data_IF_083032488683
#
_entry.id   IF_083032488683
#
_cell.length_a   1.000
_cell.length_b   1.000
_cell.length_c   1.000
_cell.angle_alpha   90.00
_cell.angle_beta   90.00
_cell.angle_gamma   90.00
#
_symmetry.space_group_name_H-M   'P 1'
#
loop_
_entity.id
_entity.type
_entity.pdbx_description
1 polymer ?
#
# COMPACT_ATOMS: atom_id res chain seq x y z
N UNK A 1 -18.38 -10.60 -19.48
CA UNK A 1 -18.57 -11.56 -18.24
C UNK A 1 -17.36 -11.89 -17.54
N UNK A 2 -16.29 -12.26 -18.60
CA UNK A 2 -14.56 -12.43 -18.05
C UNK A 2 -14.03 -12.21 -17.77
N UNK A 3 -14.35 -10.46 -18.50
CA UNK A 3 -13.50 -9.22 -18.44
C UNK A 3 -13.99 -8.60 -17.16
N UNK A 4 -15.47 -9.04 -16.75
CA UNK A 4 -15.47 -8.00 -15.22
C UNK A 4 -15.27 -8.76 -13.76
N UNK A 5 -15.01 -10.49 -14.01
CA UNK A 5 -14.48 -11.29 -13.20
C UNK A 5 -12.67 -10.85 -13.22
N UNK A 6 -12.35 -10.97 -13.82
CA UNK A 6 -10.93 -10.64 -14.02
C UNK A 6 -10.65 -9.26 -13.19
N UNK A 7 -11.40 -8.20 -13.28
CA UNK A 7 -10.84 -6.86 -13.17
C UNK A 7 -11.71 -7.13 -11.73
N UNK A 8 -12.49 -8.00 -10.76
CA UNK A 8 -13.14 -8.24 -9.82
C UNK A 8 -11.89 -9.07 -8.59
N UNK A 9 -11.13 -9.98 -9.38
CA UNK A 9 -10.00 -10.50 -8.60
C UNK A 9 -8.94 -9.25 -8.88
N UNK A 10 -8.36 -8.78 -9.58
CA UNK A 10 -7.29 -7.65 -9.88
C UNK A 10 -7.67 -6.74 -8.33
N UNK A 11 -8.75 -6.24 -8.52
CA UNK A 11 -9.21 -5.33 -7.41
C UNK A 11 -9.42 -5.67 -6.40
N UNK A 12 -9.29 -6.83 -5.95
CA UNK A 12 -9.49 -7.38 -4.39
C UNK A 12 -8.11 -7.43 -3.90
N UNK A 13 -7.17 -7.90 -4.92
CA UNK A 13 -5.48 -8.11 -4.63
C UNK A 13 -5.21 -6.67 -4.30
N UNK A 14 -5.36 -5.96 -5.33
CA UNK A 14 -4.91 -4.50 -4.60
C UNK A 14 -5.33 -3.96 -3.49
N UNK A 15 -6.63 -3.89 -3.17
CA UNK A 15 -7.34 -4.02 -2.08
C UNK A 15 -6.59 -3.90 -1.06
N UNK A 16 -6.15 -5.52 -0.82
CA UNK A 16 -5.77 -5.75 0.28
C UNK A 16 -4.10 -5.14 0.31
N UNK A 17 -3.29 -4.97 -0.40
CA UNK A 17 -2.44 -4.22 0.01
C UNK A 17 -2.32 -2.32 0.29
N UNK A 18 -3.61 -2.29 0.02
CA UNK A 18 -3.99 -0.63 0.00
C UNK A 18 -3.28 0.26 1.62
N UNK A 19 -3.63 -0.61 2.63
CA UNK A 19 -3.15 -0.17 4.11
C UNK A 19 -1.73 -0.63 4.61
N UNK A 20 -0.66 -1.40 4.02
CA UNK A 20 0.89 -1.54 3.35
C UNK A 20 1.07 -0.35 3.00
N UNK A 21 0.81 -0.27 1.39
CA UNK A 21 1.14 1.15 0.64
C UNK A 21 0.96 2.46 1.03
N UNK A 22 0.13 2.61 1.89
CA UNK A 22 -0.45 4.35 2.69
C UNK A 22 1.06 4.21 3.22
N UNK A 23 1.41 3.08 4.20
CA UNK A 23 2.12 3.76 5.65
C UNK A 23 3.33 3.47 4.67
N UNK A 24 3.90 2.74 3.57
CA UNK A 24 4.89 2.32 2.92
C UNK A 24 4.90 4.13 2.45
N UNK A 25 4.26 4.62 1.96
CA UNK A 25 3.85 5.99 1.48
C UNK A 25 4.21 7.07 2.19
N UNK A 26 3.55 6.99 3.28
CA UNK A 26 3.71 7.73 4.53
C UNK A 26 4.92 7.63 5.38
N UNK A 27 5.92 6.80 5.18
CA UNK A 27 7.11 6.47 5.82
C UNK A 27 8.12 7.32 4.73
N UNK A 28 7.92 7.46 3.34
CA UNK A 28 8.66 8.55 2.93
C UNK A 28 8.43 10.27 3.11
N UNK A 29 7.27 10.41 2.98
CA UNK A 29 7.02 11.94 3.27
C UNK A 29 5.35 11.81 3.81
N UNK A 30 4.85 12.87 4.89
CA UNK A 30 3.69 13.56 5.17
C UNK A 30 2.92 13.46 3.90
N UNK A 31 1.61 13.63 3.84
CA UNK A 31 0.69 13.59 2.10
C UNK A 31 -0.54 13.99 3.10
N UNK A 32 -1.36 14.75 1.70
CA UNK A 32 -2.30 15.01 1.93
C UNK A 32 -3.80 13.71 1.51
N UNK A 33 -4.70 13.65 1.86
CA UNK A 33 -5.32 12.35 1.25
C UNK A 33 -5.47 11.84 0.12
N UNK A 34 -5.65 13.52 -0.64
CA UNK A 34 -5.72 13.71 -2.07
C UNK A 34 -4.39 12.75 -3.08
N UNK A 35 -3.19 13.22 -2.28
CA UNK A 35 -1.98 12.94 -2.59
C UNK A 35 -1.66 11.58 -2.66
N UNK A 36 -2.19 11.38 -1.64
CA UNK A 36 -2.10 9.56 -1.21
C UNK A 36 -2.97 9.01 -2.72
N UNK A 37 -4.49 9.41 -2.75
CA UNK A 37 -5.00 8.56 -3.40
C UNK A 37 -4.52 8.74 -4.80
N UNK A 38 -3.64 10.06 -5.44
CA UNK A 38 -2.79 10.01 -6.90
C UNK A 38 -1.90 9.20 -7.19
N UNK A 39 -1.17 8.71 -6.00
CA UNK A 39 -0.04 7.71 -5.92
C UNK A 39 -0.25 6.66 -6.09
N UNK A 40 -1.43 6.28 -5.20
CA UNK A 40 -2.05 4.49 -5.47
C UNK A 40 -2.24 4.13 -6.74
N UNK A 41 -3.04 5.60 -7.24
CA UNK A 41 -3.50 5.60 -8.38
C UNK A 41 -2.29 4.83 -9.57
N UNK A 42 -1.64 5.86 -9.44
CA UNK A 42 -0.40 6.11 -10.28
C UNK A 42 0.25 4.31 -10.14
N UNK A 43 0.18 3.80 -9.26
CA UNK A 43 1.05 2.81 -8.98
C UNK A 43 0.48 1.67 -9.39
N UNK A 44 -1.29 1.39 -9.32
CA UNK A 44 -1.83 0.56 -9.45
C UNK A 44 -2.55 0.52 -10.74
N UNK A 45 -2.65 1.76 -11.79
CA UNK A 45 -3.46 1.63 -12.14
C UNK A 45 -4.95 1.85 -11.71
N UNK A 46 -5.49 1.45 -10.52
CA UNK A 46 -6.50 1.38 -10.04
C UNK A 46 -7.17 2.29 -9.87
N UNK A 47 -8.24 2.99 -9.65
CA UNK A 47 -9.20 4.09 -9.14
C UNK A 47 -9.78 4.23 -7.95
N UNK A 48 -9.62 3.86 -6.60
CA UNK A 48 -10.12 3.71 -5.02
C UNK A 48 -11.25 5.26 -5.42
N UNK A 49 -12.19 4.59 -4.74
CA UNK A 49 -12.91 6.15 -4.33
C UNK A 49 -12.13 7.28 -3.36
N UNK A 50 -12.02 8.44 -3.25
CA UNK A 50 -11.86 8.86 -2.01
C UNK A 50 -11.98 8.63 -0.63
N UNK A 51 -14.16 7.96 -0.15
CA UNK A 51 -14.50 7.46 0.46
C UNK A 51 -13.79 6.26 1.20
N UNK A 52 -12.92 5.42 0.35
CA UNK A 52 -12.05 3.98 0.64
C UNK A 52 -10.95 4.66 1.00
N UNK A 53 -10.38 5.51 0.15
CA UNK A 53 -8.86 5.91 1.30
C UNK A 53 -9.51 6.64 1.96
N UNK A 54 -10.07 7.08 2.73
CA UNK A 54 -10.69 8.25 3.91
C UNK A 54 -11.01 6.77 4.79
N UNK A 55 -11.48 5.52 4.84
CA UNK A 55 -11.83 4.58 5.52
C UNK A 55 -10.81 3.93 5.50
N UNK A 56 -9.62 3.70 4.95
CA UNK A 56 -8.19 3.02 5.32
C UNK A 56 -7.77 4.10 6.22
N UNK A 57 -7.59 5.09 6.05
CA UNK A 57 -6.80 6.31 6.91
C UNK A 57 -7.53 6.75 8.07
N UNK A 58 -8.46 6.25 8.22
CA UNK A 58 -8.99 6.61 9.53
C UNK A 58 -9.24 5.06 10.59
N UNK A 59 -9.36 4.14 9.64
CA UNK A 59 -8.86 3.06 10.40
C UNK A 59 -7.18 2.78 10.53
N UNK A 60 -6.42 3.26 10.33
CA UNK A 60 -4.90 3.50 10.45
C UNK A 60 -4.72 4.31 11.79
N UNK A 61 -5.55 5.53 11.48
CA UNK A 61 -5.42 6.81 12.67
C UNK A 61 -5.70 5.83 14.35
N UNK A 62 -6.82 5.41 13.94
CA UNK A 62 -7.82 4.65 14.94
C UNK A 62 -6.89 3.34 15.79
N UNK A 63 -5.90 2.89 14.66
CA UNK A 63 -4.76 2.07 15.41
C UNK A 63 -3.61 2.77 15.41
N UNK A 64 -3.26 4.05 15.91
CA UNK A 64 -2.65 4.82 16.30
C UNK A 64 -1.10 4.56 14.93
N UNK A 65 -1.17 4.12 13.95
CA UNK A 65 -0.31 3.60 12.93
C UNK A 65 0.10 5.38 12.19
N UNK A 66 -0.95 5.94 11.77
CA UNK A 66 -0.24 7.39 11.71
C UNK A 66 -1.34 7.89 12.37
N UNK A 67 -1.12 9.68 12.33
CA UNK A 67 -1.84 10.53 12.96
C UNK A 67 -2.16 12.19 11.89
N UNK A 68 -3.18 12.63 11.83
CA UNK A 68 -3.15 13.49 10.88
C UNK A 68 -2.83 15.10 11.83
N UNK A 69 -2.21 16.02 10.80
CA UNK A 69 -2.13 17.01 11.27
C UNK A 69 -2.43 18.23 10.24
N UNK A 70 -3.15 19.24 11.06
CA UNK A 70 -3.89 20.26 10.02
C UNK A 70 -3.14 21.60 10.12
N UNK A 71 -2.69 22.20 9.06
CA UNK A 71 -2.03 23.15 9.09
C UNK A 71 -3.10 24.94 9.47
N UNK A 72 -2.29 25.93 9.53
CA UNK A 72 -2.89 26.86 9.54
C UNK A 72 -3.90 27.49 8.41
N UNK A 73 -3.79 26.95 7.32
CA UNK A 73 -4.11 26.98 6.46
C UNK A 73 -5.81 25.92 5.64
N UNK A 74 -6.15 25.30 7.06
CA UNK A 74 -6.68 24.13 7.08
C UNK A 74 -6.66 22.57 5.91
N UNK A 75 -5.35 22.41 5.84
CA UNK A 75 -5.12 21.63 5.28
C UNK A 75 -5.10 20.19 5.95
N UNK A 76 -4.97 19.25 6.03
CA UNK A 76 -4.81 18.21 6.42
C UNK A 76 -4.05 17.42 6.14
N UNK A 77 -3.38 17.36 6.72
CA UNK A 77 -1.75 15.74 6.15
C UNK A 77 -2.10 14.85 7.20
N UNK A 78 -1.76 13.54 6.72
CA UNK A 78 -1.31 12.36 6.96
C UNK A 78 -0.23 12.45 7.36
N UNK A 79 0.74 11.57 8.46
CA UNK A 79 2.52 10.98 8.91
C UNK A 79 1.90 9.69 9.73
N UNK A 80 2.73 8.97 9.12
CA UNK A 80 3.26 7.65 9.90
C UNK A 80 3.78 8.14 11.15
N UNK A 81 3.08 7.22 12.41
CA UNK A 81 3.91 7.62 13.71
C UNK A 81 5.06 6.07 14.38
N UNK A 82 5.92 6.31 15.02
CA UNK A 82 6.85 5.42 15.37
C UNK A 82 6.35 3.98 15.88
N UNK A 83 5.00 3.78 15.81
CA UNK A 83 4.10 2.65 15.94
C UNK A 83 4.24 2.03 14.23
N UNK A 84 3.36 3.02 13.62
CA UNK A 84 3.43 3.00 12.31
C UNK A 84 4.98 2.30 12.01
N UNK A 85 5.83 3.10 11.89
CA UNK A 85 6.84 2.50 11.37
C UNK A 85 7.50 1.02 11.75
N UNK A 86 7.27 0.50 13.39
CA UNK A 86 7.68 -0.37 13.82
C UNK A 86 6.53 -1.83 13.20
N UNK A 87 5.18 -1.50 13.29
CA UNK A 87 4.49 -2.11 12.94
C UNK A 87 4.60 -2.63 10.91
N UNK A 88 5.19 -1.45 10.43
CA UNK A 88 5.36 -1.61 8.48
C UNK A 88 6.62 -2.39 8.72
N UNK A 89 8.06 -2.31 9.32
CA UNK A 89 8.84 -3.10 9.69
C UNK A 89 8.99 -4.62 9.95
N UNK A 90 8.01 -4.95 10.97
CA UNK A 90 7.48 -5.58 11.48
C UNK A 90 7.02 -7.17 9.86
N UNK A 91 6.20 -6.08 9.64
CA UNK A 91 5.04 -7.11 8.55
C UNK A 91 5.88 -7.29 7.39
N UNK A 92 7.31 -6.07 7.48
CA UNK A 92 7.95 -6.30 6.29
C UNK A 92 9.42 -7.25 6.30
N UNK A 93 9.71 -7.41 7.68
CA UNK A 93 10.53 -8.52 8.26
C UNK A 93 9.91 -9.82 8.39
N UNK A 94 8.66 -10.19 8.91
CA UNK A 94 7.77 -11.85 8.73
C UNK A 94 7.33 -12.54 7.42
N UNK A 95 6.80 -11.10 6.46
CA UNK A 95 6.03 -11.39 4.97
C UNK A 95 7.12 -11.76 3.78
N UNK A 96 7.80 -10.77 3.57
CA UNK A 96 8.65 -10.44 2.78
C UNK A 96 9.06 -11.66 1.77
N UNK A 97 9.65 -12.64 2.43
CA UNK A 97 9.95 -14.12 1.48
C UNK A 97 8.98 -14.60 1.14
N UNK A 98 7.37 -15.01 1.91
CA UNK A 98 6.46 -15.14 1.81
C UNK A 98 5.32 -15.09 0.56
N UNK A 99 5.71 -13.82 0.81
CA UNK A 99 4.90 -12.86 -0.29
C UNK A 99 5.33 -12.77 -1.40
N UNK A 100 7.21 -12.96 -1.61
CA UNK A 100 7.40 -13.18 -3.08
C UNK A 100 7.42 -14.63 -3.46
N UNK A 101 7.39 -15.33 -2.50
CA UNK A 101 7.50 -16.63 -3.16
C UNK A 101 5.81 -16.96 -3.64
N UNK A 102 5.06 -16.23 -3.20
CA UNK A 102 3.67 -16.74 -3.77
C UNK A 102 3.15 -15.19 -5.13
N UNK A 103 4.00 -14.45 -4.87
CA UNK A 103 4.13 -13.36 -6.28
C UNK A 103 4.67 -14.26 -7.56
N UNK A 104 5.78 -15.31 -7.19
CA UNK A 104 6.70 -15.60 -7.87
C UNK A 104 5.57 -16.97 -8.56
N UNK A 105 4.59 -17.94 -7.91
CA UNK A 105 4.21 -18.69 -8.27
C UNK A 105 3.05 -17.98 -8.95
N UNK A 106 2.04 -16.90 -8.57
CA UNK A 106 0.72 -16.37 -9.55
C UNK A 106 1.26 -15.83 -10.78
N UNK A 107 2.49 -15.12 -10.69
CA UNK A 107 2.77 -14.50 -11.98
C UNK A 107 4.65 -15.05 -12.86
N UNK A 108 4.50 -16.53 -12.24
CA UNK A 108 5.53 -17.37 -13.08
C UNK A 108 6.66 -16.25 -13.26
N UNK A 109 7.21 -15.61 -12.27
CA UNK A 109 8.34 -14.86 -12.79
C UNK A 109 9.37 -16.37 -12.39
N UNK A 110 10.07 -16.04 -13.55
CA UNK A 110 11.35 -16.43 -13.42
C UNK A 110 12.58 -16.57 -12.72
N UNK A 111 12.96 -16.96 -11.85
CA UNK A 111 14.30 -17.06 -11.26
C UNK A 111 14.81 -16.87 -12.44
N UNK A 112 15.67 -15.98 -12.62
CA UNK A 112 17.04 -15.52 -13.33
C UNK A 112 18.12 -15.35 -12.48
N UNK A 113 18.18 -16.65 -12.11
CA UNK A 113 19.58 -17.07 -11.49
C UNK A 113 20.59 -17.51 -12.82
N UNK A 114 21.05 -16.24 -12.92
CA UNK A 114 22.42 -15.85 -14.37
C UNK A 114 23.04 -17.44 -13.92
N UNK A 115 23.05 -18.22 -15.01
CA UNK A 115 23.95 -19.44 -15.04
C UNK A 115 25.24 -18.30 -15.35
N UNK A 116 26.53 -18.36 -14.37
CA UNK A 116 27.30 -17.93 -14.18
C UNK A 116 28.36 -19.18 -14.10
N UNK A 117 27.74 -19.97 -15.51
CA UNK A 117 28.80 -20.54 -16.39
C UNK A 117 30.50 -20.31 -16.44
N UNK A 118 31.25 -20.81 -15.48
CA UNK A 118 32.35 -20.86 -15.49
C UNK A 118 33.57 -20.15 -16.84
#
# INVERSE_FOLDING_TARGET
>A
MLNSEVMSIEWAMFRGMFRLLILSLLEKSMMRGYQILKAIRTLTGRKPSMSTIHDILSELECKKLIKSITTQTSEKYYQITDIGRKALSQVRARCRARVIDILNLIFEVQNNKVKLNR
#
